data_IF_722873321877
#
_entry.id   IF_722873321877
#
_cell.length_a   1.000
_cell.length_b   1.000
_cell.length_c   1.000
_cell.angle_alpha   90.00
_cell.angle_beta   90.00
_cell.angle_gamma   90.00
#
_symmetry.space_group_name_H-M   'P 1'
#
loop_
_entity.id
_entity.type
_entity.pdbx_description
1 polymer ?
#
# COMPACT_ATOMS: atom_id res chain seq x y z
N UNK A 1 -49.97 47.41 6.09
CA UNK A 1 -48.56 46.29 5.90
C UNK A 1 -48.93 45.30 6.70
N UNK A 2 -49.26 43.91 5.83
CA UNK A 2 -49.51 42.95 6.80
C UNK A 2 -47.56 42.25 6.99
N UNK A 3 -47.06 41.61 7.24
CA UNK A 3 -46.44 40.33 7.35
C UNK A 3 -46.88 39.87 7.55
N UNK A 4 -46.89 38.16 6.64
CA UNK A 4 -47.28 36.95 7.20
C UNK A 4 -46.05 36.51 8.03
N UNK A 5 -46.23 36.06 9.27
CA UNK A 5 -45.83 34.72 10.09
C UNK A 5 -45.67 33.64 9.65
N UNK A 6 -44.07 32.85 9.04
CA UNK A 6 -44.17 31.84 9.10
C UNK A 6 -43.91 30.56 10.02
N UNK A 7 -44.93 29.55 9.94
CA UNK A 7 -45.01 28.72 10.64
C UNK A 7 -43.95 27.70 10.59
N UNK A 8 -43.42 27.07 11.24
CA UNK A 8 -41.88 25.98 11.70
C UNK A 8 -42.77 24.74 10.71
N UNK A 9 -41.63 24.34 9.81
CA UNK A 9 -41.97 23.28 8.96
C UNK A 9 -41.25 22.10 10.13
N UNK A 10 -42.19 21.03 10.59
CA UNK A 10 -41.70 19.93 10.96
C UNK A 10 -41.01 18.51 10.15
N UNK A 11 -40.07 18.94 9.71
CA UNK A 11 -39.47 17.80 9.27
C UNK A 11 -39.14 16.56 10.10
N UNK A 12 -40.32 15.80 10.21
CA UNK A 12 -40.40 14.34 10.27
C UNK A 12 -39.90 13.46 9.13
N UNK A 13 -38.45 13.47 9.38
CA UNK A 13 -37.59 12.53 8.09
C UNK A 13 -37.84 11.66 8.66
N UNK A 14 -38.51 10.74 8.34
CA UNK A 14 -38.48 8.80 8.17
C UNK A 14 -37.59 8.75 7.92
N UNK A 15 -36.51 8.09 7.97
CA UNK A 15 -35.55 7.40 7.52
C UNK A 15 -35.83 6.07 6.66
N UNK A 16 -35.64 5.92 5.28
CA UNK A 16 -36.20 4.75 4.48
C UNK A 16 -35.87 3.43 5.48
N UNK A 17 -36.53 2.64 5.57
CA UNK A 17 -36.30 1.13 6.42
C UNK A 17 -35.32 0.18 5.70
N UNK A 18 -35.04 0.42 4.70
CA UNK A 18 -33.92 -0.26 3.60
C UNK A 18 -32.76 0.59 4.52
N UNK A 19 -32.77 1.77 4.57
CA UNK A 19 -31.43 2.03 5.42
C UNK A 19 -30.86 1.59 6.76
N UNK A 20 -31.88 1.64 7.37
CA UNK A 20 -31.91 1.04 8.69
C UNK A 20 -31.79 -0.38 8.69
N UNK A 21 -32.27 -1.04 7.77
CA UNK A 21 -31.96 -2.76 8.10
C UNK A 21 -30.44 -2.53 7.20
N UNK A 22 -30.40 -2.14 6.77
CA UNK A 22 -28.61 -1.91 6.17
C UNK A 22 -27.48 -1.56 7.50
N UNK A 23 -28.01 -0.30 7.91
CA UNK A 23 -26.82 0.34 9.51
C UNK A 23 -27.05 -0.91 10.41
N UNK A 24 -28.37 -1.71 10.83
CA UNK A 24 -28.67 -2.67 11.37
C UNK A 24 -27.65 -4.04 11.49
N UNK A 25 -27.57 -4.35 9.84
CA UNK A 25 -26.81 -5.30 9.19
C UNK A 25 -25.59 -4.94 9.56
N UNK A 26 -24.17 -3.77 9.57
CA UNK A 26 -23.28 -3.47 9.06
C UNK A 26 -22.62 -3.35 10.51
N UNK A 27 -23.36 -2.77 11.49
CA UNK A 27 -23.79 -2.94 13.42
C UNK A 27 -23.32 -4.61 13.84
N UNK A 28 -24.13 -5.14 13.47
CA UNK A 28 -24.24 -6.66 13.82
C UNK A 28 -23.26 -7.32 13.45
N UNK A 29 -22.97 -7.36 11.94
CA UNK A 29 -21.22 -7.65 11.77
C UNK A 29 -19.95 -7.38 12.17
N UNK A 30 -19.88 -6.16 12.00
CA UNK A 30 -18.98 -5.38 13.18
C UNK A 30 -18.58 -5.35 14.62
N UNK A 31 -19.52 -5.48 15.29
CA UNK A 31 -19.84 -6.39 16.34
C UNK A 31 -19.38 -7.94 17.03
N UNK A 32 -20.22 -8.72 15.55
CA UNK A 32 -19.59 -10.52 15.58
C UNK A 32 -18.04 -10.72 15.02
N UNK A 33 -17.63 -9.04 14.41
CA UNK A 33 -15.96 -9.59 13.76
C UNK A 33 -15.40 -9.11 14.93
N UNK A 34 -15.46 -8.03 16.49
CA UNK A 34 -15.28 -7.55 16.97
C UNK A 34 -15.02 -8.89 18.43
N UNK A 35 -16.29 -9.76 18.23
CA UNK A 35 -16.05 -10.72 19.50
C UNK A 35 -15.39 -11.83 19.27
N UNK A 36 -15.68 -12.35 17.71
CA UNK A 36 -14.54 -12.90 17.57
C UNK A 36 -12.78 -12.75 16.90
N UNK A 37 -12.47 -11.50 17.65
CA UNK A 37 -11.30 -10.81 17.07
C UNK A 37 -11.00 -10.86 18.75
N UNK A 38 -11.44 -10.75 19.54
CA UNK A 38 -11.13 -10.51 20.73
C UNK A 38 -11.28 -12.04 21.54
N UNK A 39 -12.36 -13.02 21.27
CA UNK A 39 -12.13 -14.24 21.43
C UNK A 39 -10.53 -15.26 21.27
N UNK A 40 -10.27 -14.92 19.89
CA UNK A 40 -9.07 -15.15 19.27
C UNK A 40 -7.74 -14.98 20.12
N UNK A 41 -8.10 -13.43 20.70
CA UNK A 41 -6.57 -13.05 21.32
C UNK A 41 -6.48 -13.24 22.75
N UNK A 42 -7.39 -13.72 23.32
CA UNK A 42 -7.89 -14.09 24.50
C UNK A 42 -7.49 -15.42 24.60
N UNK A 43 -7.88 -16.26 23.31
CA UNK A 43 -7.34 -17.49 23.49
C UNK A 43 -5.89 -17.88 23.04
N UNK A 44 -4.97 -17.13 22.21
CA UNK A 44 -3.85 -16.97 21.89
C UNK A 44 -3.28 -16.44 23.11
N UNK A 45 -3.94 -15.47 24.14
CA UNK A 45 -2.87 -15.07 25.17
C UNK A 45 -2.95 -16.18 26.21
N UNK A 46 -4.61 -17.22 26.15
CA UNK A 46 -3.99 -18.20 27.16
C UNK A 46 -3.13 -19.48 27.15
N UNK A 47 -3.29 -19.33 26.03
CA UNK A 47 -2.22 -20.43 25.11
C UNK A 47 -0.61 -19.95 25.39
N UNK A 48 -0.70 -18.87 25.05
CA UNK A 48 0.89 -18.34 25.47
C UNK A 48 1.34 -18.32 27.35
N UNK A 49 0.44 -17.97 27.53
CA UNK A 49 0.50 -17.99 29.34
C UNK A 49 0.96 -19.50 29.78
N UNK A 50 -0.47 -20.80 29.48
CA UNK A 50 -0.36 -22.07 29.40
C UNK A 50 1.77 -22.55 28.89
N UNK A 51 1.54 -21.79 27.87
CA UNK A 51 2.92 -22.03 27.46
C UNK A 51 4.40 -21.62 28.02
N UNK A 52 4.14 -20.84 28.69
CA UNK A 52 5.43 -20.22 29.29
C UNK A 52 5.49 -20.52 31.01
N UNK A 53 3.99 -21.03 31.44
CA UNK A 53 3.73 -21.85 32.73
C UNK A 53 4.55 -23.22 32.36
N UNK A 54 3.96 -24.12 31.49
CA UNK A 54 4.69 -25.31 31.04
C UNK A 54 5.57 -25.57 30.89
N UNK A 55 6.54 -24.25 30.49
CA UNK A 55 8.05 -23.93 30.21
C UNK A 55 8.69 -23.86 31.57
N UNK A 56 7.92 -22.95 32.67
CA UNK A 56 8.91 -22.98 33.62
C UNK A 56 8.47 -24.21 34.67
N UNK A 57 7.58 -25.24 34.73
CA UNK A 57 7.30 -26.17 34.98
C UNK A 57 7.97 -27.42 34.64
N UNK A 58 8.22 -27.75 33.46
CA UNK A 58 8.61 -28.80 32.32
C UNK A 58 10.15 -28.68 33.14
N UNK A 59 10.07 -30.30 33.50
CA UNK A 59 11.89 -31.11 33.72
C UNK A 59 12.71 -30.27 32.82
N UNK A 60 12.54 -29.65 31.89
CA UNK A 60 13.56 -29.30 30.61
C UNK A 60 14.45 -28.14 31.59
N UNK A 61 14.17 -27.42 32.51
CA UNK A 61 14.76 -26.46 33.59
C UNK A 61 15.47 -27.20 34.73
N UNK A 62 14.67 -27.83 35.47
CA UNK A 62 15.55 -29.17 36.38
C UNK A 62 16.55 -29.81 35.82
N UNK A 63 16.14 -30.17 34.11
CA UNK A 63 16.87 -30.63 33.85
C UNK A 63 18.29 -29.64 32.86
N UNK A 64 17.97 -28.84 32.25
CA UNK A 64 19.10 -28.14 32.24
C UNK A 64 20.20 -27.41 33.32
N UNK A 65 19.48 -27.48 34.33
CA UNK A 65 20.44 -26.98 35.99
C UNK A 65 21.25 -28.22 36.70
N UNK A 66 20.97 -29.33 36.45
CA UNK A 66 21.46 -31.11 36.54
C UNK A 66 22.46 -30.92 35.49
N UNK A 67 22.17 -30.97 34.75
CA UNK A 67 23.29 -30.97 33.43
C UNK A 67 24.02 -29.98 33.70
N UNK A 68 23.93 -28.98 33.42
CA UNK A 68 24.77 -27.64 34.08
C UNK A 68 25.53 -27.78 35.07
N UNK A 69 24.92 -28.84 36.20
CA UNK A 69 25.88 -29.03 37.45
C UNK A 69 26.77 -30.38 37.17
N UNK A 70 26.52 -31.02 36.04
CA UNK A 70 27.26 -31.91 35.81
C UNK A 70 28.87 -32.00 35.16
N UNK A 71 30.11 -32.35 36.10
CA UNK A 71 31.32 -32.15 35.92
C UNK A 71 31.50 -32.50 34.57
N UNK A 72 30.82 -32.71 33.75
CA UNK A 72 31.70 -33.71 32.38
C UNK A 72 31.77 -32.19 31.34
N UNK A 73 32.73 -32.20 31.15
CA UNK A 73 33.34 -31.10 30.08
C UNK A 73 32.54 -30.96 28.65
N UNK A 74 31.91 -32.62 28.32
CA UNK A 74 31.17 -32.56 27.32
C UNK A 74 29.58 -31.81 27.37
N UNK A 75 28.86 -32.49 28.78
CA UNK A 75 27.80 -31.78 28.84
C UNK A 75 27.64 -30.11 28.97
N UNK A 76 28.87 -29.55 29.21
CA UNK A 76 29.13 -27.87 29.38
C UNK A 76 28.87 -27.45 27.80
N UNK A 77 29.93 -28.22 26.71
CA UNK A 77 30.14 -28.16 25.47
C UNK A 77 28.61 -28.37 24.85
N UNK A 78 28.05 -29.39 25.05
CA UNK A 78 26.78 -29.38 24.24
C UNK A 78 25.56 -28.32 24.87
N UNK A 79 25.56 -28.23 26.25
CA UNK A 79 24.77 -27.31 26.66
C UNK A 79 25.43 -25.67 25.95
N UNK A 80 26.22 -25.22 26.08
CA UNK A 80 26.94 -24.19 24.68
C UNK A 80 26.50 -24.12 23.37
N UNK A 81 26.40 -25.25 22.60
CA UNK A 81 26.02 -25.60 21.37
C UNK A 81 24.86 -25.17 21.41
N UNK A 82 23.94 -25.65 22.08
CA UNK A 82 22.38 -25.60 22.08
C UNK A 82 21.55 -24.54 21.99
N UNK A 83 22.73 -23.35 23.17
CA UNK A 83 22.34 -22.31 23.65
C UNK A 83 22.49 -21.43 22.15
N UNK A 84 23.96 -21.45 21.70
CA UNK A 84 24.04 -21.11 20.49
C UNK A 84 23.16 -21.11 19.26
N UNK A 85 22.63 -22.50 19.15
CA UNK A 85 21.78 -23.20 17.79
C UNK A 85 20.47 -21.96 18.57
N UNK A 86 19.85 -21.89 19.41
CA UNK A 86 18.67 -21.01 19.78
C UNK A 86 18.99 -19.37 19.74
N UNK A 87 19.95 -19.16 19.72
CA UNK A 87 20.22 -17.70 19.52
C UNK A 87 19.88 -17.16 18.10
N UNK A 88 21.18 -18.48 17.14
CA UNK A 88 20.82 -18.05 16.09
C UNK A 88 19.13 -18.15 15.29
N UNK A 89 18.51 -19.05 16.07
CA UNK A 89 16.70 -18.82 15.52
C UNK A 89 16.21 -17.80 16.09
N UNK A 90 16.75 -17.10 17.09
CA UNK A 90 15.85 -16.29 17.47
C UNK A 90 16.55 -15.12 17.10
N UNK A 91 17.73 -14.93 17.04
CA UNK A 91 18.35 -13.75 15.71
C UNK A 91 17.36 -13.72 14.25
N UNK A 92 17.45 -15.20 13.40
CA UNK A 92 16.93 -15.42 12.15
C UNK A 92 15.54 -14.87 12.27
N UNK A 93 14.21 -15.22 13.66
CA UNK A 93 13.10 -14.41 13.84
C UNK A 93 12.74 -13.20 14.01
N UNK A 94 14.21 -12.51 14.74
CA UNK A 94 14.31 -11.21 14.71
C UNK A 94 14.18 -10.22 13.57
N UNK A 95 15.15 -10.97 12.67
CA UNK A 95 15.39 -10.52 11.39
C UNK A 95 14.29 -10.52 10.47
N UNK A 96 13.12 -11.47 10.43
CA UNK A 96 12.30 -11.75 9.71
C UNK A 96 11.10 -10.60 10.20
N UNK A 97 10.65 -10.26 11.30
CA UNK A 97 9.69 -9.95 12.25
C UNK A 97 10.09 -8.03 11.38
N UNK A 98 11.51 -8.06 12.04
CA UNK A 98 12.05 -6.89 11.60
C UNK A 98 11.83 -6.26 9.96
N UNK A 99 11.79 -6.95 8.96
CA UNK A 99 12.05 -7.03 7.68
C UNK A 99 10.71 -6.92 7.19
N UNK A 100 9.84 -7.63 7.85
CA UNK A 100 8.09 -7.80 7.62
C UNK A 100 8.06 -6.33 8.33
N UNK A 101 8.19 -5.87 9.52
CA UNK A 101 7.38 -4.37 9.55
C UNK A 101 8.56 -2.74 8.52
N UNK A 102 9.43 -3.24 8.21
CA UNK A 102 10.26 -2.49 7.58
C UNK A 102 9.87 -2.98 6.06
N UNK A 103 9.28 -3.36 5.27
CA UNK A 103 8.84 -4.11 3.93
C UNK A 103 8.27 -2.54 3.58
N UNK A 104 8.67 -2.17 2.12
CA UNK A 104 7.90 -0.73 1.52
C UNK A 104 6.62 -1.39 1.27
N UNK A 105 5.71 -0.51 1.10
CA UNK A 105 3.90 -0.86 0.82
C UNK A 105 3.88 -1.13 -0.52
N UNK A 106 3.42 -2.53 -1.20
CA UNK A 106 2.95 -2.91 -2.33
C UNK A 106 2.00 -1.77 -3.41
N UNK A 107 1.29 -1.19 -2.50
CA UNK A 107 0.50 -0.31 -2.93
C UNK A 107 0.51 1.32 -2.51
N UNK A 108 1.86 1.94 -2.91
CA UNK A 108 2.55 3.26 -2.28
C UNK A 108 1.69 4.48 -3.08
N UNK A 109 1.07 5.23 -1.84
CA UNK A 109 0.12 6.35 -2.09
C UNK A 109 1.44 7.46 -2.46
N UNK A 110 1.52 8.00 -3.56
CA UNK A 110 2.88 8.64 -4.27
C UNK A 110 2.31 10.21 -3.80
N UNK A 111 0.52 10.29 -4.08
CA UNK A 111 0.19 11.81 -4.26
C UNK A 111 -0.55 11.92 -3.23
N UNK A 112 -0.79 12.13 -1.86
CA UNK A 112 -1.71 12.35 -0.69
C UNK A 112 -2.43 13.35 -0.83
N UNK A 113 -3.65 13.52 -1.08
CA UNK A 113 -4.55 14.24 -1.22
C UNK A 113 -4.67 15.01 -3.06
N UNK A 114 -5.41 16.38 -2.75
CA UNK A 114 -4.79 17.17 -4.41
C UNK A 114 -4.16 17.95 -4.59
N UNK A 115 -3.14 17.92 -5.39
CA UNK A 115 -2.18 18.77 -5.82
C UNK A 115 -2.34 19.82 -6.98
N UNK A 116 -2.23 20.72 -7.40
CA UNK A 116 -2.04 21.67 -8.36
C UNK A 116 -1.38 20.77 -9.56
N UNK A 117 -1.14 20.90 -10.56
CA UNK A 117 -0.42 20.09 -11.58
C UNK A 117 0.68 21.13 -12.39
N UNK A 118 0.42 22.52 -12.25
CA UNK A 118 1.49 23.63 -12.47
C UNK A 118 2.50 23.40 -11.89
N UNK A 119 2.49 22.58 -10.52
CA UNK A 119 3.59 22.36 -9.45
C UNK A 119 3.84 21.00 -9.93
N UNK A 120 5.46 21.09 -10.38
CA UNK A 120 6.09 19.38 -10.51
C UNK A 120 6.20 18.83 -9.25
N UNK A 121 6.31 17.66 -9.20
CA UNK A 121 6.78 16.83 -8.32
C UNK A 121 7.16 15.57 -8.51
N UNK A 122 8.88 15.98 -8.13
CA UNK A 122 9.82 14.30 -8.38
C UNK A 122 9.68 13.61 -6.85
N UNK A 123 8.95 12.18 -7.25
CA UNK A 123 9.04 11.04 -5.92
C UNK A 123 10.18 10.21 -6.12
N UNK A 124 11.70 10.22 -5.13
CA UNK A 124 12.69 9.92 -5.43
C UNK A 124 12.39 8.13 -5.12
N UNK A 125 13.03 7.39 -5.49
CA UNK A 125 13.01 5.79 -5.85
C UNK A 125 14.23 5.46 -4.81
N UNK A 126 15.47 5.97 -4.64
CA UNK A 126 16.41 5.87 -3.99
C UNK A 126 16.17 5.44 -2.68
N UNK A 127 15.89 4.33 -1.91
CA UNK A 127 15.23 3.63 -0.60
C UNK A 127 16.64 4.75 0.71
N UNK A 128 17.95 5.19 0.50
CA UNK A 128 18.27 6.09 0.78
C UNK A 128 18.34 7.83 1.00
N UNK A 129 17.00 7.54 0.48
CA UNK A 129 16.48 9.24 0.52
C UNK A 129 15.26 9.09 1.39
N UNK A 130 15.36 10.11 2.15
CA UNK A 130 14.12 10.22 3.46
C UNK A 130 13.37 10.70 2.74
N UNK A 131 12.78 11.31 1.77
CA UNK A 131 11.52 11.52 0.99
C UNK A 131 11.38 10.72 -0.51
N UNK A 132 12.49 9.17 -0.14
CA UNK A 132 11.59 8.53 -0.91
C UNK A 132 10.17 7.57 -1.21
N UNK A 133 9.96 7.31 -1.99
CA UNK A 133 8.24 6.67 -1.61
C UNK A 133 8.81 5.75 -2.90
N UNK A 134 8.97 4.40 -2.56
CA UNK A 134 9.59 3.09 -2.70
C UNK A 134 8.64 2.32 -3.63
N UNK A 135 8.53 2.63 -5.22
CA UNK A 135 7.70 1.36 -6.02
C UNK A 135 8.21 0.04 -6.02
N UNK A 136 7.67 -0.89 -5.41
CA UNK A 136 8.04 -2.17 -5.65
C UNK A 136 8.12 -2.73 -6.87
N UNK A 137 9.13 -3.45 -7.31
CA UNK A 137 9.67 -4.44 -8.84
C UNK A 137 8.44 -5.15 -8.93
N UNK A 138 7.59 -5.16 -9.95
CA UNK A 138 6.12 -5.88 -10.29
C UNK A 138 6.86 -7.36 -10.54
N UNK A 139 5.86 -8.67 -10.02
CA UNK A 139 6.33 -10.07 -10.39
C UNK A 139 6.50 -9.97 -11.77
N UNK A 140 7.61 -10.89 -12.31
CA UNK A 140 7.13 -11.35 -13.78
C UNK A 140 6.25 -12.51 -14.09
N UNK A 141 5.35 -12.16 -14.55
CA UNK A 141 4.78 -13.38 -15.31
C UNK A 141 5.35 -14.01 -16.62
N UNK A 142 4.97 -15.17 -16.62
CA UNK A 142 5.27 -15.53 -17.88
C UNK A 142 4.93 -14.84 -19.38
N UNK A 143 4.13 -13.85 -19.82
CA UNK A 143 3.44 -12.38 -20.29
C UNK A 143 4.37 -11.36 -20.13
N UNK A 144 5.07 -11.15 -19.33
CA UNK A 144 5.47 -9.98 -19.02
C UNK A 144 5.34 -9.24 -17.61
N UNK A 145 5.37 -8.15 -17.09
CA UNK A 145 5.25 -7.36 -15.64
C UNK A 145 3.73 -7.18 -15.74
N UNK A 146 3.34 -7.44 -14.86
CA UNK A 146 1.78 -7.08 -14.18
C UNK A 146 2.10 -5.96 -13.50
N UNK A 147 1.44 -4.59 -13.70
CA UNK A 147 0.76 -3.43 -12.92
C UNK A 147 0.10 -2.69 -13.21
N UNK A 148 -0.46 -1.67 -11.81
CA UNK A 148 -1.53 -0.92 -12.28
C UNK A 148 -1.20 -0.11 -11.89
N UNK A 149 -2.12 1.27 -11.89
CA UNK A 149 -1.64 2.75 -11.62
C UNK A 149 -3.28 3.31 -11.59
N UNK A 150 -3.28 3.66 -10.64
CA UNK A 150 -4.69 4.02 -10.47
C UNK A 150 -4.56 6.00 -9.66
N UNK A 151 -5.42 6.67 -10.40
CA UNK A 151 -5.12 8.31 -10.23
C UNK A 151 -6.60 9.26 -10.21
N UNK A 152 -7.14 10.14 -9.59
CA UNK A 152 -8.01 11.06 -9.90
C UNK A 152 -7.23 12.26 -10.52
N UNK A 153 -8.39 12.60 -11.45
CA UNK A 153 -7.37 13.76 -12.63
C UNK A 153 -8.72 15.01 -12.31
N UNK A 154 -8.84 16.12 -12.32
CA UNK A 154 -9.50 17.16 -12.76
C UNK A 154 -9.14 18.28 -13.69
N UNK A 155 -9.62 18.07 -15.21
CA UNK A 155 -8.75 19.02 -16.45
C UNK A 155 -9.37 20.20 -16.21
N UNK A 156 -9.27 21.33 -16.25
CA UNK A 156 -9.99 22.31 -16.16
C UNK A 156 -10.33 23.00 -17.45
N UNK A 157 -9.15 22.79 -18.17
CA UNK A 157 -8.52 23.58 -19.25
C UNK A 157 -7.06 22.70 -20.10
N UNK A 158 -7.06 22.55 -21.22
CA UNK A 158 -6.20 22.41 -22.28
C UNK A 158 -5.42 23.60 -23.22
N UNK A 159 -4.10 23.30 -23.11
CA UNK A 159 -3.24 24.10 -23.49
C UNK A 159 -2.72 23.93 -25.02
N UNK A 160 -2.58 24.46 -26.08
CA UNK A 160 -2.19 24.14 -26.69
C UNK A 160 -0.89 24.08 -27.09
N UNK A 161 0.16 24.16 -26.42
CA UNK A 161 1.06 24.13 -26.69
C UNK A 161 1.83 23.83 -25.23
N UNK A 162 3.07 23.02 -25.07
CA UNK A 162 3.22 21.98 -25.63
C UNK A 162 1.95 20.88 -26.28
N UNK A 163 2.20 20.41 -27.39
CA UNK A 163 0.91 19.30 -27.95
C UNK A 163 0.67 18.37 -26.65
N UNK A 164 1.43 17.90 -25.96
CA UNK A 164 1.39 16.69 -24.94
C UNK A 164 1.42 17.33 -23.45
N UNK A 165 0.63 17.23 -22.43
CA UNK A 165 0.69 18.29 -21.06
C UNK A 165 1.34 17.00 -20.15
N UNK A 166 2.29 16.79 -19.38
CA UNK A 166 2.91 15.51 -18.86
C UNK A 166 1.51 15.18 -17.50
N UNK A 167 1.42 14.27 -17.70
CA UNK A 167 0.82 14.00 -16.22
C UNK A 167 1.66 12.96 -14.92
N UNK A 168 2.07 12.14 -15.53
CA UNK A 168 3.03 11.53 -14.11
C UNK A 168 4.25 10.75 -15.51
N UNK A 169 5.12 10.20 -15.25
CA UNK A 169 5.98 8.79 -15.89
C UNK A 169 6.41 8.27 -14.70
N UNK A 170 7.02 7.15 -14.73
CA UNK A 170 7.61 6.57 -14.69
C UNK A 170 9.44 6.54 -15.29
N UNK A 171 10.08 7.17 -14.74
CA UNK A 171 11.29 7.39 -15.62
C UNK A 171 12.12 9.01 -15.00
N UNK A 172 13.03 9.72 -15.83
CA UNK A 172 13.04 10.31 -16.06
C UNK A 172 12.69 11.85 -15.92
N UNK A 173 13.17 13.41 -15.16
CA UNK A 173 11.85 14.40 -15.79
C UNK A 173 12.68 14.99 -16.78
N UNK A 174 13.04 14.75 -17.83
CA UNK A 174 13.57 14.98 -19.43
C UNK A 174 12.63 15.17 -20.51
N UNK A 175 12.21 16.42 -20.93
CA UNK A 175 11.03 16.03 -21.88
C UNK A 175 11.41 16.14 -23.57
N UNK A 176 10.96 15.93 -24.95
CA UNK A 176 10.79 16.86 -25.72
C UNK A 176 10.20 17.68 -25.95
N UNK A 177 10.07 18.25 -26.88
CA UNK A 177 9.63 19.53 -27.69
C UNK A 177 8.35 19.08 -27.88
N UNK A 178 7.80 18.25 -27.87
CA UNK A 178 6.08 17.57 -28.01
C UNK A 178 5.45 18.10 -25.75
N UNK A 179 6.40 17.34 -25.08
CA UNK A 179 5.98 17.54 -23.88
C UNK A 179 6.48 15.96 -22.83
N UNK A 180 6.96 14.81 -24.05
CA UNK A 180 6.98 13.52 -23.85
C UNK A 180 8.72 13.57 -23.04
N UNK A 181 8.39 12.71 -22.13
CA UNK A 181 9.45 12.25 -21.49
C UNK A 181 10.56 11.23 -22.63
N UNK A 182 11.80 11.62 -22.64
CA UNK A 182 12.58 11.07 -23.52
C UNK A 182 13.37 10.25 -22.77
N UNK A 183 13.52 10.16 -21.39
CA UNK A 183 14.32 8.48 -21.11
C UNK A 183 13.15 7.81 -19.98
N UNK A 184 12.75 6.64 -20.59
CA UNK A 184 12.18 6.03 -20.01
C UNK A 184 10.17 6.44 -19.54
N UNK A 185 9.34 5.74 -20.25
CA UNK A 185 7.98 6.24 -19.81
C UNK A 185 7.54 4.34 -19.52
N UNK A 186 8.16 4.21 -18.05
CA UNK A 186 7.72 2.80 -17.99
C UNK A 186 6.17 2.96 -16.69
N UNK A 187 5.04 3.23 -17.09
CA UNK A 187 4.52 3.99 -17.63
C UNK A 187 4.56 5.80 -17.83
N UNK A 188 4.15 6.32 -19.25
CA UNK A 188 4.07 8.00 -18.74
C UNK A 188 2.61 7.63 -19.23
N UNK A 189 1.81 9.25 -18.60
CA UNK A 189 0.41 9.47 -19.07
C UNK A 189 0.93 10.92 -19.14
N UNK A 190 -0.14 11.38 -19.91
CA UNK A 190 0.18 12.63 -21.10
C UNK A 190 -1.41 12.47 -21.37
N UNK A 191 -1.98 13.90 -21.72
CA UNK A 191 -2.48 14.38 -22.47
C UNK A 191 -2.37 15.20 -23.29
N UNK A 192 -3.11 14.87 -24.46
CA UNK A 192 -3.33 15.51 -26.16
C UNK A 192 -4.02 16.67 -26.26
N UNK A 193 -3.55 17.76 -25.77
CA UNK A 193 -4.20 19.10 -25.86
C UNK A 193 -5.14 19.55 -26.73
N UNK A 194 -4.98 18.94 -28.11
CA UNK A 194 -5.58 19.09 -29.11
C UNK A 194 -6.86 18.55 -29.37
N UNK A 195 -7.18 17.43 -29.15
CA UNK A 195 -7.74 15.86 -28.98
C UNK A 195 -8.59 16.05 -27.66
N UNK A 196 -7.92 16.53 -26.50
CA UNK A 196 -8.49 16.25 -25.30
C UNK A 196 -8.39 14.46 -25.30
N UNK A 197 -7.53 13.83 -25.66
CA UNK A 197 -7.53 12.93 -25.36
C UNK A 197 -6.18 12.09 -24.38
N UNK A 198 -6.26 11.23 -23.98
CA UNK A 198 -5.08 10.49 -22.91
C UNK A 198 -4.32 9.49 -23.23
N UNK A 199 -3.20 10.05 -23.41
CA UNK A 199 -2.38 9.54 -24.48
C UNK A 199 -1.20 8.47 -22.79
N UNK A 200 -1.42 7.20 -23.28
CA UNK A 200 -0.31 6.32 -21.99
C UNK A 200 0.87 5.62 -23.21
N UNK A 201 2.08 5.83 -22.61
CA UNK A 201 3.37 5.78 -23.22
C UNK A 201 4.35 4.68 -22.60
N UNK A 202 4.52 3.69 -23.13
CA UNK A 202 5.38 2.58 -22.62
C UNK A 202 6.36 2.22 -23.63
N UNK A 203 7.70 2.57 -22.57
CA UNK A 203 8.80 1.91 -23.57
C UNK A 203 8.32 0.41 -23.24
N UNK A 204 8.79 -0.45 -24.36
CA UNK A 204 9.34 -1.67 -24.48
C UNK A 204 11.19 -2.50 -24.65
N UNK A 205 10.95 -3.46 -24.12
CA UNK A 205 12.46 -4.08 -24.41
C UNK A 205 12.39 -4.95 -25.93
N UNK A 206 11.32 -4.89 -26.87
CA UNK A 206 10.94 -5.25 -28.22
C UNK A 206 11.89 -4.14 -29.26
N UNK A 207 13.03 -4.30 -29.95
CA UNK A 207 13.70 -3.91 -30.63
C UNK A 207 13.14 -3.28 -32.04
N UNK A 208 12.00 -3.80 -32.09
CA UNK A 208 11.66 -3.10 -33.22
C UNK A 208 10.09 -2.68 -32.94
N UNK A 209 9.67 -2.55 -31.96
CA UNK A 209 8.81 -1.48 -31.24
C UNK A 209 9.12 -1.01 -30.00
N UNK A 210 9.98 -0.05 -30.12
CA UNK A 210 10.33 0.17 -28.73
C UNK A 210 9.46 1.12 -27.81
N UNK A 211 8.78 1.48 -27.95
CA UNK A 211 7.37 2.33 -27.28
C UNK A 211 5.99 1.73 -28.27
N UNK A 212 5.42 1.60 -27.04
CA UNK A 212 3.80 1.42 -27.15
C UNK A 212 3.00 2.21 -26.83
N UNK A 213 1.89 2.81 -27.41
CA UNK A 213 1.07 3.93 -27.63
C UNK A 213 -0.17 3.37 -26.89
N UNK A 214 -1.33 3.61 -25.82
CA UNK A 214 -2.27 3.33 -25.85
C UNK A 214 -3.35 4.99 -26.06
N UNK A 215 -4.09 5.32 -26.77
CA UNK A 215 -4.97 6.59 -26.74
C UNK A 215 -6.49 6.48 -26.25
N UNK A 216 -6.93 7.10 -25.17
CA UNK A 216 -8.08 7.21 -24.58
C UNK A 216 -8.72 8.46 -24.74
N UNK A 217 -9.66 8.28 -25.95
CA UNK A 217 -10.58 9.52 -26.74
C UNK A 217 -11.36 10.11 -25.71
N UNK A 218 -11.22 11.44 -25.86
CA UNK A 218 -12.49 12.22 -25.19
C UNK A 218 -12.79 12.22 -24.04
N UNK A 219 -11.64 12.52 -23.28
CA UNK A 219 -11.76 12.44 -21.72
C UNK A 219 -12.30 14.03 -21.44
N UNK A 220 -13.19 13.59 -20.35
CA UNK A 220 -14.04 14.64 -20.13
C UNK A 220 -12.89 16.00 -19.42
N UNK A 221 -13.60 17.01 -19.58
CA UNK A 221 -13.05 18.27 -19.12
C UNK A 221 -13.91 18.82 -17.97
N UNK A 222 -13.73 19.38 -16.94
CA UNK A 222 -14.28 20.10 -16.16
C UNK A 222 -14.87 18.94 -14.87
N UNK A 223 -14.61 17.73 -15.15
CA UNK A 223 -15.42 16.77 -14.25
C UNK A 223 -13.80 16.19 -13.58
N UNK A 224 -14.44 15.27 -12.37
CA UNK A 224 -13.45 14.61 -11.55
C UNK A 224 -13.81 13.31 -12.77
N UNK A 225 -12.70 12.38 -12.95
CA UNK A 225 -12.73 11.11 -13.42
C UNK A 225 -11.54 10.49 -12.75
N UNK A 226 -11.64 8.78 -12.94
CA UNK A 226 -10.55 8.51 -12.41
C UNK A 226 -10.25 7.18 -13.87
#
# INVERSE_FOLDING_TARGET
MNVPTAEPVSTNSKIPTAVANTVDNVTNTASSVASSVSENVNNASDYVKDSISSFGDSDLVGSSTSFLQSNTLIAKFAFLILVLIGFMILLNLGVKIIGYFTQPSGDPKLVNGTMNAANEVVIPQDPKNSQSIPILRSNNQNKGMEFSWSLWMYINDTSKSPKFSHVFNKGNATYDTNGIATVNNGPGLYIENENNNLIVVMNTVDVNNPVEVLVVKDIPLRKWFH
#
